data_IF_266748370246
#
_entry.id   IF_266748370246
#
_cell.length_a   1.000
_cell.length_b   1.000
_cell.length_c   1.000
_cell.angle_alpha   90.00
_cell.angle_beta   90.00
_cell.angle_gamma   90.00
#
_symmetry.space_group_name_H-M   'P 1'
#
loop_
_entity.id
_entity.type
_entity.pdbx_description
1 polymer ?
#
# COMPACT_ATOMS: atom_id res chain seq x y z
N UNK A 1 -4.35 -12.08 -70.63
CA UNK A 1 -4.74 -13.08 -70.11
C UNK A 1 -3.34 -13.68 -69.81
N UNK A 2 -3.10 -13.40 -68.53
CA UNK A 2 -1.45 -13.73 -68.48
C UNK A 2 -1.40 -14.80 -66.93
N UNK A 3 -0.94 -16.17 -66.74
CA UNK A 3 -0.90 -16.76 -65.48
C UNK A 3 0.76 -16.54 -65.35
N UNK A 4 1.17 -16.44 -64.46
CA UNK A 4 2.26 -16.51 -63.72
C UNK A 4 3.00 -17.27 -62.34
N UNK A 5 3.12 -18.07 -62.10
CA UNK A 5 3.42 -19.02 -60.77
C UNK A 5 4.28 -18.61 -59.75
N UNK A 6 4.41 -19.00 -58.98
CA UNK A 6 4.98 -19.37 -57.69
C UNK A 6 6.53 -19.35 -57.82
N UNK A 7 7.23 -18.49 -57.60
CA UNK A 7 8.51 -18.84 -57.24
C UNK A 7 9.31 -18.07 -55.42
N UNK A 8 9.92 -18.06 -54.86
CA UNK A 8 10.19 -17.79 -53.02
C UNK A 8 11.65 -16.75 -53.80
N UNK A 9 11.77 -15.68 -53.33
CA UNK A 9 12.74 -15.23 -52.37
C UNK A 9 11.96 -14.34 -50.80
N UNK A 10 13.22 -13.90 -50.18
CA UNK A 10 13.14 -13.72 -48.82
C UNK A 10 13.22 -11.86 -48.79
N UNK A 11 13.22 -11.55 -47.63
CA UNK A 11 13.28 -9.97 -47.32
C UNK A 11 12.25 -9.66 -47.19
N UNK A 12 11.49 -8.89 -45.98
CA UNK A 12 10.43 -8.02 -45.81
C UNK A 12 9.65 -7.86 -44.30
N UNK A 13 10.55 -7.63 -43.26
CA UNK A 13 9.98 -7.20 -41.88
C UNK A 13 9.56 -6.40 -41.58
N UNK A 14 8.05 -6.46 -41.19
CA UNK A 14 7.39 -5.27 -40.77
C UNK A 14 6.59 -5.88 -40.17
N UNK A 15 7.11 -5.85 -38.65
CA UNK A 15 6.39 -6.25 -37.94
C UNK A 15 5.35 -4.87 -36.84
N UNK A 16 4.51 -4.99 -37.36
CA UNK A 16 3.61 -4.28 -36.70
C UNK A 16 3.82 -4.33 -35.11
N UNK A 17 4.01 -3.40 -34.39
CA UNK A 17 4.24 -3.29 -32.72
C UNK A 17 2.67 -2.39 -32.74
N UNK A 18 1.86 -3.25 -32.27
CA UNK A 18 0.51 -2.58 -31.54
C UNK A 18 0.12 -4.01 -30.54
N UNK A 19 1.25 -2.73 -29.52
CA UNK A 19 1.25 -3.38 -28.71
C UNK A 19 0.37 -2.86 -27.14
N UNK A 20 -0.91 -3.23 -27.40
CA UNK A 20 -1.42 -3.12 -26.21
C UNK A 20 -0.99 -3.66 -25.48
N UNK A 21 0.20 -2.96 -24.06
CA UNK A 21 0.21 -3.91 -22.71
C UNK A 21 -1.00 -4.01 -22.23
N UNK A 22 -1.84 -4.70 -22.33
CA UNK A 22 -2.54 -5.08 -21.24
C UNK A 22 -1.92 -4.84 -19.54
N UNK A 23 -1.64 -4.66 -18.85
CA UNK A 23 -1.23 -4.27 -17.30
C UNK A 23 -2.11 -5.84 -16.81
N UNK A 24 -1.65 -6.99 -16.83
CA UNK A 24 -2.47 -7.96 -16.15
C UNK A 24 -2.54 -7.83 -14.25
N UNK A 25 -3.78 -7.21 -14.38
CA UNK A 25 -3.90 -7.33 -12.65
C UNK A 25 -3.22 -8.29 -12.24
N UNK A 26 -2.34 -8.12 -10.92
CA UNK A 26 -1.63 -8.77 -10.23
C UNK A 26 -2.73 -10.29 -9.82
N UNK A 27 -2.05 -11.04 -9.84
CA UNK A 27 -2.56 -12.01 -9.03
C UNK A 27 -1.65 -12.80 -7.60
N UNK A 28 -2.24 -12.55 -7.10
CA UNK A 28 -1.23 -12.97 -5.89
C UNK A 28 -1.85 -14.31 -6.34
N UNK A 29 -0.23 -15.19 -5.83
CA UNK A 29 -0.09 -16.62 -5.78
C UNK A 29 -0.61 -17.37 -4.86
N UNK A 30 -0.32 -18.76 -4.33
CA UNK A 30 -1.49 -19.20 -3.74
C UNK A 30 -0.41 -19.28 -2.32
N UNK A 31 -1.48 -18.53 -1.10
CA UNK A 31 -1.14 -18.09 -0.23
C UNK A 31 -1.24 -19.15 0.67
N UNK A 32 0.16 -19.64 1.70
CA UNK A 32 0.40 -20.58 2.30
C UNK A 32 -0.99 -20.67 3.67
N UNK A 33 -0.44 -19.57 4.48
CA UNK A 33 -1.44 -19.05 5.56
C UNK A 33 -2.34 -18.36 5.65
N UNK A 34 -3.47 -18.96 6.23
CA UNK A 34 -4.70 -18.28 6.48
C UNK A 34 -4.99 -17.21 7.70
N UNK A 35 -5.38 -16.46 7.81
CA UNK A 35 -5.64 -14.98 8.08
C UNK A 35 -4.49 -14.36 8.61
N UNK A 36 -3.82 -13.17 7.79
CA UNK A 36 -3.01 -12.33 7.93
C UNK A 36 -2.92 -12.01 9.59
N UNK A 37 -1.27 -12.31 10.46
CA UNK A 37 -1.09 -12.15 11.82
C UNK A 37 -0.26 -10.91 11.93
N UNK A 38 -0.35 -10.08 13.18
CA UNK A 38 0.73 -9.07 13.09
C UNK A 38 0.65 -8.69 14.72
N UNK A 39 1.53 -8.12 15.55
CA UNK A 39 2.47 -7.72 16.56
C UNK A 39 1.80 -6.69 17.31
N UNK A 40 1.30 -6.44 18.06
CA UNK A 40 1.35 -5.58 18.72
C UNK A 40 2.57 -4.57 19.44
N UNK A 41 3.05 -3.42 19.00
CA UNK A 41 4.36 -2.93 19.20
C UNK A 41 4.52 -2.36 20.72
N UNK A 42 3.39 -2.40 21.76
CA UNK A 42 3.69 -2.08 23.18
C UNK A 42 3.79 -3.67 24.07
N UNK A 43 2.97 -4.73 23.92
CA UNK A 43 2.73 -5.62 24.85
C UNK A 43 3.44 -7.15 24.12
N UNK A 44 4.10 -6.91 23.00
CA UNK A 44 4.48 -7.79 21.65
C UNK A 44 3.65 -9.21 21.29
N UNK A 45 2.38 -9.16 21.64
CA UNK A 45 1.35 -10.23 21.61
C UNK A 45 1.07 -10.28 20.32
N UNK A 46 0.85 -11.13 19.61
CA UNK A 46 0.38 -11.69 18.45
C UNK A 46 -1.06 -11.96 18.47
N UNK A 47 -1.74 -11.00 17.18
CA UNK A 47 -3.18 -11.45 17.28
C UNK A 47 -3.33 -11.21 15.78
N UNK A 48 -4.77 -11.40 15.26
CA UNK A 48 -5.52 -11.91 13.83
C UNK A 48 -5.64 -10.19 13.85
N UNK A 49 -5.66 -9.88 12.56
CA UNK A 49 -6.31 -8.48 11.50
C UNK A 49 -7.19 -8.48 12.59
N UNK A 50 -8.41 -9.52 12.32
CA UNK A 50 -9.85 -9.20 13.14
C UNK A 50 -9.74 -8.68 14.84
N UNK A 51 -8.78 -9.25 15.49
CA UNK A 51 -8.55 -9.46 17.23
C UNK A 51 -7.85 -8.09 17.45
N UNK A 52 -6.97 -7.75 16.48
CA UNK A 52 -5.95 -6.73 17.02
C UNK A 52 -6.53 -5.44 16.84
N UNK A 53 -7.60 -4.54 16.49
CA UNK A 53 -8.14 -3.23 16.39
C UNK A 53 -8.56 -3.23 17.66
N UNK A 54 -9.43 -4.12 18.02
CA UNK A 54 -10.21 -4.33 19.85
C UNK A 54 -8.92 -4.74 20.88
N UNK A 55 -7.46 -4.96 20.76
CA UNK A 55 -6.67 -5.29 21.12
C UNK A 55 -6.23 -3.40 21.61
N UNK A 56 -5.54 -3.19 20.57
CA UNK A 56 -4.78 -1.91 21.04
C UNK A 56 -5.93 -0.84 21.30
N UNK A 57 -6.98 -0.64 21.39
CA UNK A 57 -8.05 -0.09 22.12
C UNK A 57 -8.09 -0.45 23.59
N UNK A 58 -7.82 -1.86 24.31
CA UNK A 58 -7.85 -1.87 25.49
C UNK A 58 -6.14 -2.34 25.88
N UNK A 59 -5.51 -2.47 25.38
CA UNK A 59 -4.09 -2.54 25.66
C UNK A 59 -3.52 -1.86 26.78
N UNK A 60 -3.67 -2.65 28.12
CA UNK A 60 -2.69 -2.09 29.31
C UNK A 60 -1.09 -1.04 28.82
N UNK A 61 -0.60 -1.84 28.36
CA UNK A 61 0.70 -1.34 27.99
C UNK A 61 0.72 0.09 27.30
N UNK A 62 -0.40 -0.21 26.16
CA UNK A 62 -0.49 1.13 25.27
C UNK A 62 -0.92 2.03 26.07
N UNK A 63 -1.75 2.25 27.37
CA UNK A 63 -2.96 3.00 28.06
C UNK A 63 -1.15 3.80 29.29
N UNK A 64 -0.38 2.59 29.67
CA UNK A 64 0.39 3.01 30.80
C UNK A 64 0.91 4.16 30.03
N UNK A 65 1.37 3.96 28.32
CA UNK A 65 2.42 4.47 27.88
C UNK A 65 1.53 5.80 27.23
N UNK A 66 0.73 6.10 27.05
CA UNK A 66 -0.18 7.31 26.56
C UNK A 66 -0.45 8.18 28.17
N UNK A 67 -0.68 7.37 29.32
CA UNK A 67 -1.08 8.14 30.34
C UNK A 67 0.39 9.44 31.01
N UNK A 68 1.81 8.00 30.51
CA UNK A 68 2.88 9.01 30.85
C UNK A 68 3.25 10.17 30.09
N UNK A 69 2.59 10.21 28.60
CA UNK A 69 3.21 11.08 28.00
C UNK A 69 2.05 11.99 28.10
N UNK A 70 1.03 11.95 28.38
CA UNK A 70 -0.31 13.03 28.81
C UNK A 70 0.27 13.48 30.25
N UNK A 71 0.75 13.11 31.27
CA UNK A 71 1.47 13.30 32.24
C UNK A 71 2.38 14.32 32.08
N UNK A 72 3.16 14.63 31.01
CA UNK A 72 4.63 15.23 30.70
C UNK A 72 4.20 16.45 29.48
N UNK A 73 3.17 16.14 28.68
CA UNK A 73 2.85 16.83 27.28
C UNK A 73 1.69 18.03 27.82
N UNK A 74 2.27 19.24 28.05
CA UNK A 74 1.75 20.62 27.84
C UNK A 74 0.80 20.90 26.81
N UNK A 75 0.84 20.40 25.67
CA UNK A 75 -0.40 20.51 24.48
C UNK A 75 -1.03 18.69 24.17
N UNK A 76 -2.32 18.91 24.70
CA UNK A 76 -3.21 17.91 24.24
C UNK A 76 -3.90 18.14 23.14
N UNK A 77 -4.16 17.30 22.31
CA UNK A 77 -4.61 17.40 21.15
C UNK A 77 -5.69 16.19 20.78
N UNK A 78 -6.25 16.55 19.75
CA UNK A 78 -6.92 14.46 18.92
C UNK A 78 -6.41 13.68 18.90
N UNK A 79 -6.17 12.35 18.46
CA UNK A 79 -5.50 11.73 18.22
C UNK A 79 -6.53 10.56 17.66
N UNK A 80 -5.87 10.24 16.21
CA UNK A 80 -7.04 9.56 15.38
C UNK A 80 -5.99 8.32 15.43
N UNK A 81 -6.93 6.92 15.68
CA UNK A 81 -6.53 5.39 15.59
C UNK A 81 -6.47 5.03 13.87
N UNK A 82 -6.24 4.96 12.97
CA UNK A 82 -6.36 4.68 12.00
C UNK A 82 -6.15 2.93 11.24
N UNK A 83 -7.05 2.23 10.97
CA UNK A 83 -6.56 1.02 9.87
C UNK A 83 -6.30 1.07 8.87
N UNK A 84 -5.44 0.91 7.80
CA UNK A 84 -4.83 0.96 6.85
C UNK A 84 -4.95 -0.43 6.23
N UNK A 85 -5.46 -0.82 5.45
CA UNK A 85 -5.81 -2.27 4.75
C UNK A 85 -5.27 -1.97 3.19
N UNK A 86 -5.00 -3.10 2.65
CA UNK A 86 -4.65 -3.29 1.11
C UNK A 86 -4.99 -4.63 1.14
N UNK A 87 -6.22 -4.41 0.23
CA UNK A 87 -7.32 -6.16 0.47
C UNK A 87 -7.40 -6.84 1.86
N UNK A 88 -7.07 -8.61 1.56
CA UNK A 88 -7.47 -8.66 2.64
C UNK A 88 -5.63 -9.38 3.61
N UNK A 89 -4.75 -8.86 2.51
CA UNK A 89 -3.10 -9.56 3.00
C UNK A 89 -2.56 -8.32 3.80
N UNK A 90 -2.06 -7.22 3.45
CA UNK A 90 -1.84 -6.19 4.34
C UNK A 90 -2.37 -5.33 5.07
N UNK A 91 -2.27 -5.05 6.25
CA UNK A 91 -2.87 -3.82 7.46
C UNK A 91 -1.76 -3.53 8.35
N UNK A 92 -2.08 -2.41 8.81
CA UNK A 92 -1.65 -1.90 9.65
C UNK A 92 -2.22 -0.71 10.52
N UNK A 93 -2.42 -0.67 12.17
CA UNK A 93 -2.49 0.56 12.48
C UNK A 93 -1.71 1.86 13.00
N UNK A 94 -2.29 2.65 12.78
CA UNK A 94 -1.40 3.85 13.17
C UNK A 94 -2.18 4.91 14.26
N UNK A 95 -1.72 5.76 15.38
CA UNK A 95 -1.93 6.42 15.25
C UNK A 95 -1.61 8.09 15.05
N UNK A 96 -2.51 9.27 14.93
CA UNK A 96 -1.73 10.44 14.28
C UNK A 96 -2.23 11.71 14.90
N UNK A 97 -1.83 12.28 15.17
CA UNK A 97 -2.03 13.84 15.13
C UNK A 97 -3.12 14.52 14.63
N UNK A 98 -4.58 14.67 15.36
CA UNK A 98 -5.45 15.12 14.29
C UNK A 98 -5.39 16.87 13.78
N UNK A 99 -4.10 17.58 13.77
CA UNK A 99 -3.65 18.65 12.96
C UNK A 99 -2.69 18.58 12.45
N UNK A 100 -2.35 17.15 12.27
CA UNK A 100 -1.45 16.60 11.37
C UNK A 100 -2.37 16.73 9.87
N UNK A 101 -1.70 16.64 8.77
CA UNK A 101 -2.19 16.73 7.29
C UNK A 101 -2.41 15.46 6.54
N UNK A 102 -3.54 15.57 5.81
CA UNK A 102 -3.84 14.61 4.86
C UNK A 102 -2.36 14.26 4.12
N UNK A 103 -1.55 15.18 3.41
CA UNK A 103 -0.32 15.58 3.08
C UNK A 103 0.80 14.69 3.97
N UNK A 104 0.72 14.71 5.22
CA UNK A 104 1.71 13.81 6.20
C UNK A 104 1.02 12.16 6.46
N UNK A 105 -0.07 12.31 6.09
CA UNK A 105 -0.40 11.17 5.82
C UNK A 105 -0.28 10.11 4.65
N UNK A 106 -0.43 11.09 3.37
CA UNK A 106 0.08 10.31 1.94
C UNK A 106 1.71 10.55 1.97
N UNK A 107 2.80 11.27 2.88
CA UNK A 107 4.01 10.73 2.76
C UNK A 107 4.41 9.66 3.37
N UNK A 108 3.50 9.75 4.57
CA UNK A 108 4.02 8.64 5.48
C UNK A 108 3.44 7.01 4.94
N UNK A 109 2.08 6.92 4.12
CA UNK A 109 1.86 5.81 3.71
C UNK A 109 2.37 5.29 2.32
N UNK A 110 3.45 6.57 1.80
CA UNK A 110 3.98 6.06 0.54
C UNK A 110 5.53 5.65 1.32
N UNK A 111 6.21 6.34 2.03
CA UNK A 111 7.05 6.31 2.68
C UNK A 111 7.64 4.61 3.50
N UNK A 112 6.52 4.10 3.85
CA UNK A 112 5.84 3.03 4.57
C UNK A 112 5.77 1.16 3.45
N UNK A 113 4.89 1.94 2.37
CA UNK A 113 4.48 1.06 1.10
C UNK A 113 4.38 1.42 0.01
N UNK A 114 4.49 2.36 -0.77
CA UNK A 114 3.96 3.12 -1.68
C UNK A 114 5.01 3.01 -2.79
N UNK A 115 5.46 4.27 -2.62
CA UNK A 115 6.44 5.29 -3.04
C UNK A 115 7.58 4.51 -3.91
N UNK A 116 7.42 4.89 -5.45
CA UNK A 116 8.82 4.19 -6.19
C UNK A 116 9.17 5.11 -7.12
N UNK A 117 8.98 6.18 -7.74
CA UNK A 117 9.13 7.91 -8.69
C UNK A 117 8.53 8.39 -8.37
N UNK A 118 7.61 8.99 -7.18
CA UNK A 118 7.26 10.16 -7.28
C UNK A 118 5.73 10.33 -8.46
N UNK A 119 5.15 9.35 -8.03
CA UNK A 119 3.67 9.65 -8.99
C UNK A 119 2.72 10.37 -7.77
N UNK A 120 1.43 10.80 -8.44
CA UNK A 120 0.26 11.45 -7.80
C UNK A 120 -0.30 10.53 -6.65
N UNK A 121 -0.84 10.94 -5.87
CA UNK A 121 -2.00 10.08 -5.05
C UNK A 121 -3.46 10.84 -4.68
N UNK A 122 -4.20 10.27 -4.32
CA UNK A 122 -5.49 10.98 -4.00
C UNK A 122 -6.34 10.11 -2.45
N UNK A 123 -6.67 11.05 -1.96
CA UNK A 123 -7.51 10.46 -0.94
C UNK A 123 -9.00 10.99 -1.23
N UNK A 124 -9.89 10.13 -1.44
CA UNK A 124 -11.47 10.04 -1.48
C UNK A 124 -12.06 9.73 -0.14
N UNK A 125 -12.29 10.97 0.47
CA UNK A 125 -13.46 11.10 1.40
C UNK A 125 -14.98 11.60 1.52
N UNK A 126 -15.59 10.85 1.93
CA UNK A 126 -17.40 11.13 1.58
C UNK A 126 -17.46 11.81 0.52
N UNK A 127 -16.63 11.20 -0.86
CA UNK A 127 -17.05 11.63 -2.36
C UNK A 127 -16.15 13.11 -2.44
N UNK A 128 -15.84 13.50 -1.51
CA UNK A 128 -14.94 14.60 -1.75
C UNK A 128 -13.36 14.33 -2.10
N UNK A 129 -12.47 14.34 -3.20
CA UNK A 129 -11.59 14.20 -3.93
C UNK A 129 -10.16 14.97 -3.34
N UNK A 130 -9.02 14.75 -2.67
CA UNK A 130 -7.98 15.55 -2.04
C UNK A 130 -6.94 14.85 -3.16
N UNK A 131 -6.16 16.28 -3.91
CA UNK A 131 -5.07 15.28 -4.75
C UNK A 131 -3.69 15.73 -3.88
N UNK A 132 -2.74 15.04 -4.66
CA UNK A 132 -1.21 15.78 -4.24
C UNK A 132 -0.60 16.34 -4.86
N UNK A 133 -1.39 16.82 -6.08
CA UNK A 133 -1.02 18.34 -6.78
C UNK A 133 -1.91 19.19 -6.83
N UNK A 134 -2.65 20.49 -6.83
CA UNK A 134 -3.20 21.78 -7.13
C UNK A 134 -3.57 21.46 -8.21
N UNK A 135 -4.72 21.67 -8.74
CA UNK A 135 -5.28 21.91 -10.15
C UNK A 135 -5.77 23.50 -10.04
N UNK A 136 -5.49 24.09 -10.82
CA UNK A 136 -6.09 25.61 -11.17
C UNK A 136 -7.43 25.51 -11.34
N UNK A 137 -7.97 26.05 -10.39
CA UNK A 137 -9.65 26.47 -10.96
C UNK A 137 -10.66 25.62 -11.86
N UNK A 138 -11.40 24.75 -11.20
CA UNK A 138 -12.22 24.06 -12.33
C UNK A 138 -12.72 24.73 -12.60
N UNK A 139 -13.42 25.63 -13.54
CA UNK A 139 -14.22 26.24 -14.49
C UNK A 139 -15.77 25.68 -14.16
N UNK A 140 -15.48 24.41 -14.13
CA UNK A 140 -16.87 23.10 -13.73
C UNK A 140 -17.45 22.89 -12.63
N UNK A 141 -16.88 23.51 -11.38
CA UNK A 141 -16.57 23.39 -9.69
C UNK A 141 -16.48 21.66 -8.78
N UNK A 142 -15.81 20.67 -10.21
CA UNK A 142 -15.83 19.49 -9.48
C UNK A 142 -14.05 19.71 -9.13
N UNK A 143 -13.34 20.55 -8.60
CA UNK A 143 -11.91 20.84 -8.64
C UNK A 143 -11.59 19.84 -7.22
N UNK A 144 -10.66 19.24 -7.23
CA UNK A 144 -9.73 18.25 -6.00
C UNK A 144 -9.65 19.40 -5.19
N UNK A 145 -9.59 18.92 -3.60
CA UNK A 145 -9.22 19.77 -2.41
C UNK A 145 -7.62 19.39 -2.43
N UNK A 146 -7.00 20.39 -1.47
CA UNK A 146 -5.76 20.48 -1.07
C UNK A 146 -5.47 19.12 -0.01
N UNK A 147 -4.57 18.33 -0.33
CA UNK A 147 -4.10 17.30 0.74
C UNK A 147 -3.36 18.54 2.19
N UNK A 148 -3.64 19.34 1.95
CA UNK A 148 -2.59 20.22 2.91
C UNK A 148 -3.93 20.76 4.33
N UNK A 149 -4.77 19.82 4.52
CA UNK A 149 -5.89 20.12 5.31
C UNK A 149 -5.09 19.02 7.20
N UNK A 150 -5.80 20.03 8.08
CA UNK A 150 -5.88 18.92 9.05
C UNK A 150 -6.58 17.79 8.68
N UNK A 151 -6.40 16.85 9.61
CA UNK A 151 -7.36 15.36 9.28
C UNK A 151 -8.43 15.39 10.44
N UNK A 152 -8.68 16.67 11.42
CA UNK A 152 -9.35 16.32 11.68
C UNK A 152 -10.71 17.77 11.67
N UNK A 153 -10.18 18.46 10.75
CA UNK A 153 -11.27 18.92 9.72
C UNK A 153 -12.03 18.10 8.90
N UNK A 154 -11.30 16.81 8.53
CA UNK A 154 -11.74 16.07 7.43
C UNK A 154 -12.57 14.45 7.90
N UNK A 155 -11.79 14.66 9.15
CA UNK A 155 -12.06 13.01 9.51
C UNK A 155 -12.43 13.02 11.01
N UNK A 156 -14.20 12.02 10.87
CA UNK A 156 -14.91 11.45 12.35
C UNK A 156 -14.30 10.47 12.35
N UNK A 157 -15.30 9.87 13.90
CA UNK A 157 -15.67 8.46 13.98
C UNK A 157 -15.83 7.72 13.58
N UNK A 158 -15.95 6.43 12.73
CA UNK A 158 -16.22 5.30 11.83
C UNK A 158 -16.31 6.01 10.22
N UNK A 159 -15.37 6.87 9.93
CA UNK A 159 -15.23 6.89 8.60
C UNK A 159 -14.50 5.92 7.84
N UNK A 160 -14.84 5.43 6.70
CA UNK A 160 -14.05 5.08 6.08
C UNK A 160 -14.11 5.47 4.71
N UNK A 161 -12.74 5.61 4.31
CA UNK A 161 -12.02 6.24 2.98
C UNK A 161 -11.18 5.67 2.29
N UNK A 162 -10.75 6.13 1.15
CA UNK A 162 -9.66 5.14 0.03
C UNK A 162 -8.52 6.19 0.13
N UNK A 163 -7.51 5.54 0.02
CA UNK A 163 -6.31 5.92 -0.77
C UNK A 163 -5.59 5.76 -2.25
N UNK A 164 -5.10 6.16 -3.09
CA UNK A 164 -4.90 5.95 -4.12
C UNK A 164 -3.77 6.26 -4.68
N UNK A 165 -2.43 5.18 -4.76
CA UNK A 165 -1.26 6.38 -5.61
C UNK A 165 -1.02 5.45 -6.42
N UNK A 166 -0.80 6.68 -7.82
CA UNK A 166 -0.16 5.94 -9.07
C UNK A 166 -1.76 5.72 -9.80
N UNK A 167 -2.11 6.66 -10.53
CA UNK A 167 -3.39 6.59 -11.58
C UNK A 167 -2.94 5.55 -12.88
N UNK A 168 -1.48 5.37 -13.16
CA UNK A 168 -1.14 4.57 -14.27
C UNK A 168 -1.44 3.00 -13.97
N UNK A 169 -0.99 2.79 -12.51
CA UNK A 169 -0.77 1.67 -12.15
C UNK A 169 -1.69 1.58 -10.31
N UNK A 170 -2.91 1.59 -10.67
CA UNK A 170 -3.34 2.14 -9.10
C UNK A 170 -3.05 1.08 -7.88
N UNK A 171 -2.48 1.27 -6.71
CA UNK A 171 -2.31 0.59 -5.90
C UNK A 171 -3.16 1.73 -4.50
N UNK A 172 -4.49 1.10 -4.20
CA UNK A 172 -5.65 1.33 -3.65
C UNK A 172 -5.28 1.10 -1.92
N UNK A 173 -5.53 1.44 -0.78
CA UNK A 173 -5.16 1.43 0.67
C UNK A 173 -7.13 1.77 0.62
N UNK A 174 -7.49 0.73 1.80
CA UNK A 174 -8.85 1.29 2.41
C UNK A 174 -8.62 1.51 3.62
N UNK A 175 -8.71 3.01 4.23
CA UNK A 175 -8.25 3.81 5.25
C UNK A 175 -9.95 3.31 6.23
N UNK A 176 -9.62 3.45 7.79
CA UNK A 176 -10.94 3.38 8.31
C UNK A 176 -10.59 4.26 9.85
N UNK A 177 -11.30 5.24 10.50
CA UNK A 177 -11.17 5.61 11.68
C UNK A 177 -11.48 4.74 12.79
N UNK A 178 -10.59 4.20 13.60
CA UNK A 178 -11.36 2.80 14.31
C UNK A 178 -11.31 3.78 16.02
N UNK A 179 -10.92 5.06 16.21
CA UNK A 179 -11.19 5.55 17.60
C UNK A 179 -10.59 6.97 17.14
N UNK A 180 -11.07 8.14 18.18
CA UNK A 180 -10.55 9.39 18.42
C UNK A 180 -9.83 9.47 19.94
N UNK A 181 -9.09 10.04 20.01
CA UNK A 181 -9.00 10.02 21.95
C UNK A 181 -8.28 11.76 21.77
N UNK A 182 -8.55 12.41 22.81
CA UNK A 182 -8.09 13.57 23.45
C UNK A 182 -6.67 12.94 24.05
N UNK A 183 -4.97 13.54 23.78
CA UNK A 183 -4.03 12.94 24.84
C UNK A 183 -3.05 13.77 24.01
N UNK A 184 -1.64 13.44 24.50
CA UNK A 184 0.04 13.49 23.76
C UNK A 184 0.21 12.07 23.00
N UNK A 185 0.94 12.79 22.08
CA UNK A 185 1.51 11.63 21.46
C UNK A 185 2.84 12.04 21.44
N UNK A 186 4.12 10.86 20.92
CA UNK A 186 5.09 10.68 21.07
C UNK A 186 5.55 11.18 19.85
N UNK A 187 4.71 11.26 18.35
CA UNK A 187 5.49 11.48 17.00
C UNK A 187 3.96 11.90 16.67
N UNK A 188 4.32 12.52 15.38
CA UNK A 188 3.16 12.88 14.50
C UNK A 188 2.09 11.76 14.21
N UNK A 189 2.95 10.76 13.72
CA UNK A 189 2.53 9.59 13.42
C UNK A 189 2.98 8.30 13.77
N UNK A 190 2.08 7.34 14.77
CA UNK A 190 3.23 6.47 15.44
C UNK A 190 2.23 4.96 15.02
N UNK A 191 3.20 3.89 14.58
CA UNK A 191 2.69 2.56 14.28
C UNK A 191 2.50 1.91 15.61
N UNK A 192 1.04 1.12 15.87
CA UNK A 192 0.60 0.86 16.68
C UNK A 192 1.31 -0.80 16.16
N UNK A 193 0.46 -1.59 15.22
CA UNK A 193 0.48 -2.72 14.76
C UNK A 193 0.44 -2.72 13.13
N UNK A 194 1.69 -3.59 12.96
CA UNK A 194 1.60 -4.01 11.39
C UNK A 194 1.47 -5.53 11.66
N UNK A 195 0.87 -6.27 10.46
CA UNK A 195 0.90 -7.45 9.80
C UNK A 195 2.48 -7.85 9.67
N UNK A 196 2.62 -9.34 9.67
CA UNK A 196 3.90 -10.20 9.32
C UNK A 196 3.62 -10.22 7.80
N UNK A 197 4.67 -9.86 7.18
CA UNK A 197 4.75 -10.50 5.95
C UNK A 197 4.41 -11.51 5.22
N UNK A 198 3.17 -11.48 4.65
CA UNK A 198 2.52 -12.38 3.75
C UNK A 198 3.04 -13.40 3.07
N UNK A 199 3.12 -14.84 3.19
CA UNK A 199 3.85 -16.02 2.92
C UNK A 199 3.13 -16.43 1.43
N UNK A 200 3.89 -16.54 -0.13
CA UNK A 200 3.84 -16.91 -1.13
C UNK A 200 4.63 -18.09 -1.11
N UNK A 201 3.55 -19.09 -1.84
CA UNK A 201 3.99 -20.13 -2.76
C UNK A 201 4.65 -20.05 -3.93
N UNK A 202 5.97 -20.40 -4.42
CA UNK A 202 6.84 -20.67 -5.47
C UNK A 202 6.04 -21.10 -6.46
N UNK A 203 5.56 -20.46 -7.96
CA UNK A 203 4.41 -21.40 -8.71
C UNK A 203 5.27 -22.31 -9.27
N UNK A 204 6.49 -22.69 -9.43
CA UNK A 204 7.02 -24.02 -9.82
C UNK A 204 7.30 -24.43 -9.06
N UNK A 205 7.56 -24.72 -7.75
CA UNK A 205 8.06 -25.54 -6.70
C UNK A 205 7.00 -25.81 -5.25
N UNK A 206 5.85 -25.12 -5.68
CA UNK A 206 5.02 -24.54 -4.29
C UNK A 206 5.86 -24.14 -3.14
N UNK A 207 7.25 -24.49 -2.70
CA UNK A 207 8.14 -24.04 -1.46
C UNK A 207 7.83 -22.11 -1.53
N UNK A 208 8.33 -21.72 -0.38
CA UNK A 208 8.06 -20.63 -0.22
C UNK A 208 9.27 -19.81 -1.23
N UNK A 209 8.11 -19.04 -1.58
CA UNK A 209 8.70 -17.85 -2.04
C UNK A 209 9.72 -16.28 -1.64
N UNK A 210 10.49 -15.99 -2.41
CA UNK A 210 11.44 -14.92 -1.77
C UNK A 210 11.65 -13.75 -2.99
N UNK A 211 11.11 -14.00 -4.31
CA UNK A 211 11.05 -12.85 -5.38
C UNK A 211 9.36 -13.07 -5.60
N UNK A 212 9.00 -12.10 -6.46
CA UNK A 212 8.34 -11.41 -7.96
C UNK A 212 9.05 -11.45 -9.42
N UNK A 213 8.23 -12.02 -10.43
CA UNK A 213 8.36 -11.56 -11.24
C UNK A 213 7.75 -10.71 -12.06
N UNK A 214 8.31 -9.56 -12.43
CA UNK A 214 7.80 -8.54 -12.65
C UNK A 214 6.53 -8.39 -14.02
N UNK A 215 7.23 -9.05 -14.98
CA UNK A 215 6.46 -9.35 -16.21
C UNK A 215 5.66 -10.30 -15.99
N UNK A 216 5.45 -11.92 -15.43
CA UNK A 216 4.64 -12.71 -15.12
C UNK A 216 3.86 -12.29 -14.21
N UNK A 217 4.26 -11.46 -12.97
CA UNK A 217 3.51 -11.21 -11.57
C UNK A 217 3.08 -12.33 -11.32
N UNK A 218 3.94 -13.56 -10.82
CA UNK A 218 3.58 -14.97 -10.77
C UNK A 218 4.61 -15.18 -9.43
N UNK A 219 5.06 -15.44 -8.22
CA UNK A 219 5.95 -15.60 -7.28
C UNK A 219 7.08 -16.96 -7.51
N UNK A 220 8.10 -16.72 -6.95
CA UNK A 220 9.37 -17.65 -7.22
C UNK A 220 9.90 -17.65 -6.47
N UNK A 221 10.34 -18.64 -5.95
CA UNK A 221 12.13 -19.30 -4.67
C UNK A 221 13.25 -18.84 -5.54
N UNK A 222 14.46 -18.43 -5.12
CA UNK A 222 15.34 -18.55 -5.25
C UNK A 222 16.56 -19.02 -6.67
N UNK A 223 15.56 -20.49 -6.13
CA UNK A 223 16.25 -21.43 -7.35
C UNK A 223 15.23 -21.13 -8.47
N UNK A 224 14.33 -21.20 -8.20
CA UNK A 224 13.04 -21.20 -9.30
C UNK A 224 13.66 -19.86 -10.62
N UNK A 225 13.55 -18.66 -9.70
CA UNK A 225 13.52 -17.55 -10.37
C UNK A 225 14.62 -17.82 -11.28
N UNK A 226 15.81 -18.35 -10.67
CA UNK A 226 17.18 -17.95 -11.99
C UNK A 226 17.08 -19.06 -13.13
N UNK A 227 16.41 -19.92 -12.80
CA UNK A 227 15.64 -20.65 -14.26
C UNK A 227 14.39 -20.68 -14.73
N UNK A 228 14.15 -19.07 -14.31
CA UNK A 228 12.70 -18.76 -15.13
C UNK A 228 13.22 -18.16 -16.24
N UNK A 229 12.24 -17.92 -17.30
CA UNK A 229 12.32 -18.01 -19.16
C UNK A 229 13.12 -16.29 -19.11
N UNK A 230 11.86 -15.63 -18.62
CA UNK A 230 12.00 -14.32 -18.14
C UNK A 230 13.44 -13.41 -17.62
N UNK A 231 14.16 -14.59 -17.20
CA UNK A 231 15.59 -13.98 -16.68
C UNK A 231 15.49 -13.18 -15.26
N UNK A 232 16.43 -13.45 -14.57
CA UNK A 232 16.88 -12.51 -13.13
C UNK A 232 16.26 -11.04 -13.00
N UNK A 233 16.89 -10.55 -14.52
CA UNK A 233 16.40 -8.70 -14.62
C UNK A 233 15.06 -8.14 -13.74
N UNK A 234 14.13 -9.31 -14.33
CA UNK A 234 12.52 -9.07 -13.69
C UNK A 234 12.46 -9.57 -12.23
N UNK A 235 13.70 -9.65 -11.37
CA UNK A 235 13.13 -10.86 -10.50
C UNK A 235 13.32 -8.96 -8.98
N UNK A 236 12.20 -9.18 -8.35
CA UNK A 236 12.28 -8.42 -7.39
C UNK A 236 11.58 -9.21 -5.98
N UNK A 237 12.14 -8.37 -5.25
CA UNK A 237 12.09 -9.10 -4.29
C UNK A 237 10.10 -8.84 -3.64
N UNK A 238 9.77 -9.76 -2.70
CA UNK A 238 8.39 -9.66 -2.02
C UNK A 238 8.80 -9.10 -0.61
N UNK A 239 8.13 -8.29 -0.65
CA UNK A 239 7.97 -7.04 0.47
C UNK A 239 6.51 -7.46 1.17
N UNK A 240 6.34 -6.31 2.64
CA UNK A 240 5.41 -6.27 3.37
C UNK A 240 4.69 -5.14 2.62
N UNK A 241 4.59 -4.89 1.07
CA UNK A 241 3.37 -3.94 0.94
C UNK A 241 2.24 -4.53 -0.21
N UNK A 242 1.52 -3.90 -0.58
CA UNK A 242 0.60 -4.08 -1.58
C UNK A 242 1.07 -4.05 -3.21
N UNK A 243 2.46 -2.91 -3.44
CA UNK A 243 3.25 -2.34 -4.20
C UNK A 243 3.97 -3.29 -4.93
N UNK A 244 4.46 -4.55 -3.83
CA UNK A 244 5.33 -6.00 -4.37
C UNK A 244 4.95 -5.65 -5.90
N UNK A 245 6.52 -6.01 -6.54
CA UNK A 245 6.51 -6.55 -8.46
C UNK A 245 6.12 -5.14 -9.28
N UNK A 246 5.63 -4.28 -8.45
CA UNK A 246 4.97 -3.04 -9.77
C UNK A 246 5.96 -1.66 -9.80
N UNK A 247 6.42 -1.18 -10.66
CA UNK A 247 7.42 0.01 -10.76
C UNK A 247 8.70 -0.03 -10.33
N UNK A 248 9.48 -1.38 -10.24
CA UNK A 248 10.13 -1.36 -9.74
C UNK A 248 10.64 -1.37 -8.07
N UNK A 249 9.32 -1.35 -7.20
CA UNK A 249 9.22 -1.53 -5.79
C UNK A 249 10.06 -1.91 -4.68
N UNK A 250 10.68 -1.95 -4.30
CA UNK A 250 11.90 -2.96 -3.65
C UNK A 250 11.55 -3.08 -1.62
N UNK A 251 10.54 -2.37 -1.34
CA UNK A 251 10.40 -1.74 0.26
C UNK A 251 10.57 -0.82 0.09
N UNK A 252 10.29 -0.38 1.79
CA UNK A 252 10.62 1.15 1.92
C UNK A 252 12.39 1.19 2.32
N UNK A 253 12.74 2.60 2.52
CA UNK A 253 14.30 2.54 2.72
C UNK A 253 14.33 2.02 3.66
N UNK A 254 13.68 2.60 5.21
CA UNK A 254 13.84 2.09 6.39
C UNK A 254 12.61 1.31 6.93
N UNK A 255 12.25 1.08 7.77
CA UNK A 255 11.62 -0.12 8.41
C UNK A 255 10.91 0.46 10.51
#
# INVERSE_FOLDING_TARGET
MVKISFSKSSAGCCVNYVGTVLFRRKKFGRITMGNSKGECRFCHKIFSGRGIGKHLLACGAKKEKDETLNNRGKNQGYIYHLKISAGRLYWFHIEMEGMATLLDLDDFLRGIWLECCGHLSQFTIRGVRYLSYEEPDDFWGDAPESMNIPLESVLDLKDKFDHKYDFGTPTVLALQVMSIRKGAIDESIRILARNHPPVFECENCKKIATQICSLCMEDYCDKCIKAHECGEDYAMPLVNSPRTGVCGYVGPLEE
#
